data_IF_520285363351
#
_entry.id   IF_520285363351
#
_cell.length_a   1.000
_cell.length_b   1.000
_cell.length_c   1.000
_cell.angle_alpha   90.00
_cell.angle_beta   90.00
_cell.angle_gamma   90.00
#
_symmetry.space_group_name_H-M   'P 1'
#
loop_
_entity.id
_entity.type
_entity.pdbx_description
1 polymer ?
#
# COMPACT_ATOMS: atom_id res chain seq x y z
N UNK A 1 -3.67 -20.48 6.51
CA UNK A 1 -2.74 -19.89 4.83
C UNK A 1 -2.00 -19.39 4.77
N UNK A 2 -1.30 -19.34 3.82
CA UNK A 2 0.07 -18.79 3.09
C UNK A 2 -0.59 -17.68 2.08
N UNK A 3 -1.31 -16.13 2.47
CA UNK A 3 -1.55 -15.38 1.65
C UNK A 3 -0.40 -14.96 0.45
N UNK A 4 -1.04 -15.44 -0.40
CA UNK A 4 0.28 -14.63 -1.74
C UNK A 4 -0.27 -13.71 -2.12
N UNK A 5 0.75 -12.90 -2.98
CA UNK A 5 0.38 -11.89 -3.32
C UNK A 5 -0.44 -10.93 -4.57
N UNK A 6 -1.56 -10.73 -4.07
CA UNK A 6 -2.70 -10.76 -5.34
C UNK A 6 -2.35 -9.45 -5.98
N UNK A 7 -3.15 -8.98 -7.28
CA UNK A 7 -3.09 -7.87 -7.58
C UNK A 7 -3.96 -6.67 -7.32
N UNK A 8 -5.12 -7.03 -6.56
CA UNK A 8 -5.40 -6.63 -5.42
C UNK A 8 -4.91 -5.46 -4.47
N UNK A 9 -4.08 -6.33 -3.53
CA UNK A 9 -3.17 -5.83 -2.76
C UNK A 9 -1.48 -4.99 -3.35
N UNK A 10 -1.32 -5.30 -4.17
CA UNK A 10 -0.30 -4.51 -4.85
C UNK A 10 -0.72 -3.54 -5.52
N UNK A 11 -2.17 -3.16 -5.90
CA UNK A 11 -3.23 -1.78 -6.02
C UNK A 11 -2.72 -1.40 -4.60
N UNK A 12 -3.48 -1.88 -3.68
CA UNK A 12 -3.39 -1.08 -2.02
C UNK A 12 -2.01 -0.41 -1.84
N UNK A 13 -0.94 -1.61 -1.74
CA UNK A 13 0.11 -0.97 -1.58
C UNK A 13 0.83 0.30 -2.35
N UNK A 14 0.12 0.46 -3.73
CA UNK A 14 0.64 1.70 -4.33
C UNK A 14 -0.17 2.57 -3.71
N UNK A 15 -0.93 2.69 -3.92
CA UNK A 15 -2.58 3.72 -3.42
C UNK A 15 -2.11 4.24 -2.06
N UNK A 16 -1.83 3.40 -1.26
CA UNK A 16 -1.04 3.88 0.29
C UNK A 16 0.20 4.43 0.12
N UNK A 17 1.40 4.02 -0.44
CA UNK A 17 1.76 4.41 -0.70
C UNK A 17 1.93 6.14 -1.70
N UNK A 18 1.53 5.91 -2.59
CA UNK A 18 1.06 7.68 -3.00
C UNK A 18 0.20 8.49 -2.32
N UNK A 19 -0.43 8.03 -1.39
CA UNK A 19 -1.64 8.35 -0.31
C UNK A 19 -0.67 9.31 0.92
N UNK A 20 0.41 7.82 0.81
CA UNK A 20 1.45 8.99 1.86
C UNK A 20 2.60 9.66 1.30
N UNK A 21 2.74 9.86 0.31
CA UNK A 21 3.69 11.12 -0.50
C UNK A 21 2.76 12.40 -0.50
N UNK A 22 1.42 12.04 -0.55
CA UNK A 22 0.55 13.27 -0.66
C UNK A 22 0.30 13.74 0.46
N UNK A 23 0.43 13.11 1.54
CA UNK A 23 0.40 13.60 2.89
C UNK A 23 1.06 14.42 3.16
N UNK A 24 2.85 13.38 2.98
CA UNK A 24 3.99 14.32 3.54
C UNK A 24 3.91 15.65 2.80
N UNK A 25 3.52 15.51 1.59
CA UNK A 25 3.74 17.19 1.16
C UNK A 25 2.65 17.96 1.67
N UNK A 26 1.54 17.10 1.99
CA UNK A 26 0.18 18.26 2.41
C UNK A 26 -0.56 17.35 4.12
N UNK A 27 0.77 17.96 4.95
CA UNK A 27 0.69 17.17 5.76
C UNK A 27 -1.18 17.70 6.43
N UNK A 28 -1.77 18.99 6.01
CA UNK A 28 -3.24 19.20 6.52
C UNK A 28 -4.38 18.65 6.19
N UNK A 29 -4.28 17.70 5.36
CA UNK A 29 -5.17 17.00 4.85
C UNK A 29 -5.67 15.87 5.39
N UNK A 30 -7.09 16.32 6.63
CA UNK A 30 -7.53 14.97 7.12
C UNK A 30 -7.92 13.79 6.16
N UNK A 31 -8.48 13.86 4.93
CA UNK A 31 -9.08 12.93 3.79
C UNK A 31 -7.94 11.81 3.64
N UNK A 32 -6.55 12.74 3.63
CA UNK A 32 -5.41 11.54 3.17
C UNK A 32 -4.80 11.14 4.32
N UNK A 33 -5.04 11.37 5.57
CA UNK A 33 -5.15 10.76 6.98
C UNK A 33 -5.90 9.62 6.70
N UNK A 34 -7.23 9.78 6.53
CA UNK A 34 -8.44 8.94 6.97
C UNK A 34 -7.85 7.64 5.67
N UNK A 35 -7.55 8.04 4.55
CA UNK A 35 -7.27 7.31 3.55
C UNK A 35 -6.16 6.24 3.47
N UNK A 36 -5.33 6.96 4.27
CA UNK A 36 -3.97 6.48 4.71
C UNK A 36 -3.82 5.56 5.94
N UNK A 37 -4.96 5.47 7.03
CA UNK A 37 -5.52 4.83 7.71
C UNK A 37 -6.37 3.32 7.52
N UNK A 38 -7.17 3.75 6.57
CA UNK A 38 -7.73 2.97 6.08
C UNK A 38 -6.90 1.66 5.17
N UNK A 39 -5.99 2.28 4.24
CA UNK A 39 -5.29 1.21 3.23
C UNK A 39 -4.09 0.45 4.42
N UNK A 40 -3.38 0.83 5.56
CA UNK A 40 -3.09 0.38 6.50
C UNK A 40 -3.78 -0.80 7.37
N UNK A 41 -5.01 -0.94 7.64
CA UNK A 41 -5.76 -1.15 8.10
C UNK A 41 -6.13 -2.52 7.11
N UNK A 42 -6.04 -2.40 5.78
CA UNK A 42 -6.43 -3.42 4.68
C UNK A 42 -5.07 -4.12 4.47
N UNK A 43 -3.39 -3.65 4.43
CA UNK A 43 -2.61 -4.12 4.69
C UNK A 43 -2.39 -5.14 5.80
N UNK A 44 -2.86 -4.64 7.22
CA UNK A 44 -2.29 -5.35 8.26
C UNK A 44 -3.49 -6.55 8.29
N UNK A 45 -4.55 -6.12 7.94
CA UNK A 45 -5.42 -7.05 8.09
C UNK A 45 -4.80 -8.80 6.92
N UNK A 46 -4.21 -8.43 6.38
CA UNK A 46 -3.03 -10.09 5.62
C UNK A 46 -2.23 -10.24 6.09
N UNK A 47 -2.11 -11.97 6.45
CA UNK A 47 -1.16 -12.34 7.19
C UNK A 47 0.28 -12.76 5.71
N UNK A 48 1.07 -11.73 5.21
CA UNK A 48 1.50 -12.02 4.49
C UNK A 48 3.00 -12.45 5.36
N UNK A 49 3.93 -13.52 4.93
CA UNK A 49 5.04 -13.69 5.01
C UNK A 49 5.94 -12.34 4.89
N UNK A 50 7.68 -12.34 5.05
CA UNK A 50 8.16 -11.41 5.11
C UNK A 50 8.73 -11.37 3.73
N UNK A 51 9.11 -12.56 3.07
CA UNK A 51 9.19 -12.42 1.82
C UNK A 51 8.08 -11.96 0.52
N UNK A 52 6.73 -12.56 1.30
CA UNK A 52 5.06 -11.68 0.49
C UNK A 52 5.51 -10.59 0.37
N UNK A 53 5.31 -9.89 1.69
CA UNK A 53 5.84 -8.25 2.17
C UNK A 53 6.72 -7.90 1.27
N UNK A 54 8.02 -8.24 0.86
CA UNK A 54 9.01 -7.53 0.20
C UNK A 54 8.69 -7.68 -1.28
N UNK A 55 7.72 -8.92 -1.83
CA UNK A 55 7.79 -8.94 -2.93
C UNK A 55 6.28 -8.39 -2.99
N UNK A 56 5.24 -7.98 -2.55
CA UNK A 56 4.19 -6.68 -2.72
C UNK A 56 4.86 -5.21 -2.39
N UNK A 57 6.11 -5.21 -2.04
CA UNK A 57 6.50 -3.70 -2.17
C UNK A 57 7.09 -4.05 -3.50
N UNK A 58 7.74 -4.26 -4.00
CA UNK A 58 8.44 -4.45 -5.85
C UNK A 58 7.61 -4.47 -6.22
N UNK A 59 6.50 -5.19 -6.31
CA UNK A 59 5.73 -5.06 -7.69
C UNK A 59 4.87 -3.85 -7.60
N UNK A 60 4.13 -3.55 -6.39
CA UNK A 60 3.89 -2.05 -6.28
C UNK A 60 4.16 -1.24 -7.06
N UNK A 61 6.16 -1.14 -6.61
CA UNK A 61 6.97 -0.01 -7.26
C UNK A 61 6.87 -0.22 -8.89
N UNK A 62 6.86 -1.33 -9.39
CA UNK A 62 7.33 -1.53 -10.68
C UNK A 62 6.24 -1.12 -11.51
N UNK A 63 4.85 -1.30 -10.94
CA UNK A 63 3.50 -0.94 -11.19
C UNK A 63 3.13 0.99 -11.29
N UNK A 64 3.91 1.59 -10.29
CA UNK A 64 3.95 2.70 -10.33
C UNK A 64 4.63 3.64 -11.45
N UNK A 65 5.86 2.94 -12.01
CA UNK A 65 6.83 3.52 -12.93
C UNK A 65 6.17 2.88 -14.06
N UNK A 66 5.17 2.29 -14.36
CA UNK A 66 4.41 1.90 -16.00
C UNK A 66 3.07 3.37 -15.97
N UNK A 67 3.14 4.16 -15.09
CA UNK A 67 1.59 4.80 -15.44
C UNK A 67 1.84 6.03 -15.69
#
# INVERSE_FOLDING_TARGET
MRNSVTDDLVQTQREWTETYERLAREPGRTALRRRLLHLSRVLAGERLSPGDQAELRRRARQEAGRS
#
